data_IF_234425727653
#
_entry.id   IF_234425727653
#
_cell.length_a   1.000
_cell.length_b   1.000
_cell.length_c   1.000
_cell.angle_alpha   90.00
_cell.angle_beta   90.00
_cell.angle_gamma   90.00
#
_symmetry.space_group_name_H-M   'P 1'
#
loop_
_entity.id
_entity.type
_entity.pdbx_description
1 polymer ?
#
# COMPACT_ATOMS: atom_id res chain seq x y z
N UNK A 1 60.90 24.56 -19.54
CA UNK A 1 59.59 25.30 -20.01
C UNK A 1 58.63 25.21 -21.30
N UNK A 2 59.53 24.54 -22.24
CA UNK A 2 58.57 24.41 -23.53
C UNK A 2 57.15 22.75 -22.69
N UNK A 3 58.08 22.21 -22.58
CA UNK A 3 56.82 21.02 -22.05
C UNK A 3 55.93 21.40 -21.27
N UNK A 4 55.98 22.67 -20.46
CA UNK A 4 55.09 23.31 -19.52
C UNK A 4 53.64 23.93 -20.01
N UNK A 5 54.41 24.71 -21.56
CA UNK A 5 53.82 25.38 -21.94
C UNK A 5 52.84 24.14 -23.06
N UNK A 6 53.37 23.37 -23.45
CA UNK A 6 52.60 22.40 -24.40
C UNK A 6 51.53 21.63 -23.41
N UNK A 7 51.98 20.86 -21.99
CA UNK A 7 50.94 21.09 -21.36
C UNK A 7 49.54 21.58 -21.02
N UNK A 8 49.94 22.62 -20.78
CA UNK A 8 49.15 23.63 -20.65
C UNK A 8 48.21 23.74 -22.02
N UNK A 9 48.83 24.44 -23.26
CA UNK A 9 48.02 24.09 -24.52
C UNK A 9 47.30 23.08 -24.95
N UNK A 10 47.23 21.77 -24.55
CA UNK A 10 46.63 20.52 -24.15
C UNK A 10 45.58 20.96 -23.39
N UNK A 11 45.68 21.50 -22.27
CA UNK A 11 44.43 21.56 -21.62
C UNK A 11 43.59 22.48 -21.88
N UNK A 12 43.91 23.17 -22.15
CA UNK A 12 43.23 24.57 -22.61
C UNK A 12 42.10 23.93 -24.03
N UNK A 13 42.41 22.88 -24.33
CA UNK A 13 41.85 22.48 -25.94
C UNK A 13 40.42 22.43 -25.50
N UNK A 14 39.51 23.37 -26.38
CA UNK A 14 37.87 23.04 -25.66
C UNK A 14 37.41 21.71 -25.84
N UNK A 15 38.19 20.45 -26.74
CA UNK A 15 37.92 19.59 -26.44
C UNK A 15 37.83 18.20 -25.50
N UNK A 16 39.13 19.05 -24.39
CA UNK A 16 39.58 19.03 -23.39
C UNK A 16 39.18 18.87 -22.06
N UNK A 17 38.41 20.19 -22.39
CA UNK A 17 37.70 21.21 -21.45
C UNK A 17 36.15 20.85 -21.25
N UNK A 18 35.91 20.16 -22.35
CA UNK A 18 34.19 19.77 -22.47
C UNK A 18 34.46 18.28 -22.01
N UNK A 19 35.03 17.01 -22.35
CA UNK A 19 35.61 16.08 -21.86
C UNK A 19 35.71 16.08 -19.94
N UNK A 20 36.40 17.08 -19.82
CA UNK A 20 36.36 17.43 -18.46
C UNK A 20 35.34 17.57 -17.93
N UNK A 21 34.19 18.83 -18.43
CA UNK A 21 33.02 19.10 -17.85
C UNK A 21 32.61 18.19 -17.93
N UNK A 22 32.11 16.75 -18.76
CA UNK A 22 31.01 15.91 -19.08
C UNK A 22 31.69 15.01 -17.60
N UNK A 23 32.93 14.51 -17.85
CA UNK A 23 33.17 13.77 -16.73
C UNK A 23 32.98 14.56 -15.19
N UNK A 24 33.28 15.47 -14.92
CA UNK A 24 32.87 16.20 -14.00
C UNK A 24 31.08 16.16 -13.97
N UNK A 25 30.27 16.49 -15.04
CA UNK A 25 28.75 16.44 -14.67
C UNK A 25 28.25 15.09 -14.50
N UNK A 26 29.32 13.86 -14.81
CA UNK A 26 28.88 12.41 -14.62
C UNK A 26 29.32 12.24 -12.93
N UNK A 27 30.07 12.68 -12.67
CA UNK A 27 30.43 12.63 -11.37
C UNK A 27 29.39 13.53 -10.40
N UNK A 28 28.16 14.15 -10.40
CA UNK A 28 27.37 14.91 -9.58
C UNK A 28 26.47 13.87 -9.39
N UNK A 29 25.96 13.81 -7.87
CA UNK A 29 24.87 13.22 -7.61
C UNK A 29 23.88 13.82 -7.92
N UNK A 30 22.99 13.56 -8.69
CA UNK A 30 21.74 14.08 -8.40
C UNK A 30 20.59 14.92 -7.53
N UNK A 31 20.35 16.14 -7.77
CA UNK A 31 19.47 16.97 -6.40
C UNK A 31 18.80 15.77 -5.91
N UNK A 32 18.44 16.47 -4.45
CA UNK A 32 18.22 15.48 -3.53
C UNK A 32 16.38 15.06 -3.60
N UNK A 33 16.03 16.14 -4.24
CA UNK A 33 14.55 16.21 -4.37
C UNK A 33 14.18 15.68 -5.74
N UNK A 34 15.04 15.39 -7.10
CA UNK A 34 15.09 14.45 -8.08
C UNK A 34 15.07 13.77 -7.47
N UNK A 35 15.97 12.65 -6.65
CA UNK A 35 16.26 11.22 -6.33
C UNK A 35 14.69 11.00 -5.40
N UNK A 36 14.44 11.95 -4.59
CA UNK A 36 12.90 11.49 -4.18
C UNK A 36 12.25 11.38 -4.26
N UNK A 37 11.82 12.28 -5.70
CA UNK A 37 10.84 12.13 -6.32
C UNK A 37 11.13 10.77 -7.54
N UNK A 38 11.74 10.24 -7.69
CA UNK A 38 12.30 8.95 -8.55
C UNK A 38 11.83 7.78 -7.30
N UNK A 39 12.22 7.54 -6.23
CA UNK A 39 12.28 6.96 -5.29
C UNK A 39 10.28 7.02 -5.10
N UNK A 40 10.08 7.66 -4.93
CA UNK A 40 8.32 7.70 -4.83
C UNK A 40 8.00 7.36 -5.74
N UNK A 41 7.96 7.54 -7.29
CA UNK A 41 7.77 6.56 -8.30
C UNK A 41 8.03 5.43 -8.74
N UNK A 42 9.21 5.24 -8.32
CA UNK A 42 9.48 3.83 -8.32
C UNK A 42 8.60 2.62 -7.25
N UNK A 43 8.77 3.19 -5.82
CA UNK A 43 7.46 2.89 -4.68
C UNK A 43 6.25 3.07 -5.41
N UNK A 44 5.71 4.00 -6.30
CA UNK A 44 4.13 3.86 -6.74
C UNK A 44 3.85 2.98 -7.83
N UNK A 45 5.41 2.94 -8.69
CA UNK A 45 4.85 1.49 -9.63
C UNK A 45 4.68 0.43 -9.20
N UNK A 46 5.70 -0.20 -8.12
CA UNK A 46 5.68 -1.81 -7.37
C UNK A 46 4.32 -1.65 -6.68
N UNK A 47 3.74 -0.38 -6.17
CA UNK A 47 2.96 -0.75 -5.63
C UNK A 47 1.63 -1.04 -6.14
N UNK A 48 0.90 0.24 -7.22
CA UNK A 48 -0.32 0.04 -7.99
C UNK A 48 -0.10 -0.85 -8.57
N UNK A 49 1.18 -1.68 -9.06
CA UNK A 49 1.33 -2.36 -10.29
C UNK A 49 1.46 -3.81 -9.86
N UNK A 50 1.46 -4.17 -8.62
CA UNK A 50 1.52 -5.07 -7.42
C UNK A 50 3.27 -6.07 -7.29
N UNK A 51 3.92 -5.35 -8.36
CA UNK A 51 5.20 -6.03 -9.20
C UNK A 51 5.79 -6.62 -7.64
N UNK A 52 6.60 -7.47 -8.01
CA UNK A 52 7.63 -8.21 -6.71
C UNK A 52 8.48 -7.38 -6.67
N UNK A 53 8.70 -6.92 -5.27
CA UNK A 53 9.46 -6.12 -4.55
C UNK A 53 11.23 -6.52 -4.92
N UNK A 54 11.32 -7.75 -5.60
CA UNK A 54 13.00 -8.09 -6.07
C UNK A 54 13.52 -7.07 -7.48
N UNK A 55 12.08 -6.72 -8.04
CA UNK A 55 12.34 -5.61 -9.05
C UNK A 55 13.56 -5.27 -9.55
N UNK A 56 14.00 -4.04 -8.18
CA UNK A 56 14.87 -3.12 -7.91
C UNK A 56 15.97 -3.71 -7.43
N UNK A 57 15.96 -5.01 -7.74
CA UNK A 57 17.74 -5.58 -7.76
C UNK A 57 17.45 -5.96 -9.01
N UNK A 58 17.31 -6.13 -9.80
CA UNK A 58 16.87 -6.86 -11.16
C UNK A 58 18.19 -6.01 -12.17
N UNK A 59 19.17 -6.35 -12.77
CA UNK A 59 20.16 -5.82 -13.67
C UNK A 59 19.29 -4.98 -14.94
N UNK A 60 18.20 -5.56 -14.87
CA UNK A 60 17.56 -5.05 -16.22
C UNK A 60 16.82 -3.48 -16.08
N UNK A 61 16.40 -3.72 -14.60
CA UNK A 61 15.47 -2.77 -14.03
C UNK A 61 16.66 -1.67 -13.82
N UNK A 62 17.95 -1.75 -13.29
CA UNK A 62 19.00 -0.87 -12.65
C UNK A 62 19.58 -0.35 -14.07
N UNK A 63 19.70 -1.03 -15.32
CA UNK A 63 20.53 -0.68 -16.44
C UNK A 63 19.43 0.47 -17.08
N UNK A 64 18.00 0.21 -16.69
CA UNK A 64 17.08 1.07 -17.76
C UNK A 64 16.98 2.24 -17.13
N UNK A 65 16.80 2.13 -15.25
CA UNK A 65 17.31 3.59 -14.51
C UNK A 65 18.52 4.12 -15.47
N UNK A 66 19.52 3.76 -15.02
CA UNK A 66 20.76 4.42 -15.29
C UNK A 66 21.05 5.19 -17.23
N UNK A 67 19.99 4.14 -17.68
CA UNK A 67 20.35 4.76 -19.12
C UNK A 67 19.59 5.76 -19.56
N UNK A 68 18.47 6.33 -18.35
CA UNK A 68 17.66 7.42 -18.26
C UNK A 68 18.65 8.17 -17.48
N UNK A 69 19.05 8.35 -16.41
CA UNK A 69 20.45 9.24 -15.69
C UNK A 69 21.08 8.58 -15.48
N UNK A 70 22.13 8.61 -15.61
CA UNK A 70 23.51 7.83 -15.06
C UNK A 70 23.74 7.58 -13.47
N UNK A 71 23.27 9.08 -12.88
CA UNK A 71 23.44 9.29 -11.60
C UNK A 71 22.46 8.82 -10.64
N UNK A 72 21.16 8.39 -11.36
CA UNK A 72 20.21 8.03 -10.31
C UNK A 72 20.81 6.87 -9.70
N UNK A 73 20.43 6.67 -8.21
CA UNK A 73 20.62 6.20 -7.01
C UNK A 73 19.35 5.18 -6.80
N UNK A 74 19.26 4.12 -8.10
CA UNK A 74 18.04 2.94 -7.96
C UNK A 74 18.02 2.35 -5.91
N UNK A 75 16.73 1.99 -5.73
CA UNK A 75 16.76 1.78 -4.39
C UNK A 75 17.22 0.55 -4.25
N UNK A 76 17.68 0.31 -2.88
CA UNK A 76 18.07 -1.03 -2.19
C UNK A 76 16.99 -1.47 -1.97
N UNK A 77 16.76 -2.97 -1.40
CA UNK A 77 15.70 -3.59 -1.04
C UNK A 77 15.50 -3.29 0.45
N UNK A 78 16.41 -2.84 0.72
CA UNK A 78 16.09 -2.46 2.30
C UNK A 78 15.84 -1.04 2.65
N UNK A 79 15.76 0.03 1.55
CA UNK A 79 15.38 1.62 1.51
C UNK A 79 14.37 1.29 0.97
N UNK A 80 13.52 0.45 0.06
CA UNK A 80 12.39 0.13 -0.46
C UNK A 80 11.63 -0.37 0.62
N UNK A 81 11.91 -1.12 1.48
CA UNK A 81 10.88 -1.80 2.48
C UNK A 81 10.85 -0.70 3.98
N UNK A 82 11.73 0.32 4.26
CA UNK A 82 11.81 1.17 4.86
C UNK A 82 10.70 2.23 4.54
N UNK A 83 10.81 2.36 2.85
CA UNK A 83 9.45 3.47 1.86
C UNK A 83 8.27 2.96 2.63
N UNK A 84 8.01 1.95 1.80
CA UNK A 84 6.60 1.04 2.09
C UNK A 84 6.19 1.12 3.59
N UNK A 85 7.17 1.15 4.20
CA UNK A 85 6.36 1.10 5.77
C UNK A 85 6.23 2.74 6.48
N UNK A 86 7.03 3.70 5.66
CA UNK A 86 6.79 4.86 5.94
C UNK A 86 5.12 5.13 5.28
N UNK A 87 4.89 4.88 3.72
CA UNK A 87 4.04 5.20 3.15
C UNK A 87 2.78 4.36 3.98
N UNK A 88 2.82 3.20 4.46
CA UNK A 88 2.06 2.39 4.63
C UNK A 88 1.18 3.33 5.82
N UNK A 89 2.34 4.06 7.21
CA UNK A 89 1.60 4.04 7.95
C UNK A 89 0.71 5.91 7.94
N UNK A 90 1.00 6.61 6.87
CA UNK A 90 0.60 7.60 6.57
C UNK A 90 -1.21 6.99 5.56
N UNK A 91 -0.75 6.48 5.12
CA UNK A 91 -1.85 5.33 4.29
C UNK A 91 -2.84 4.86 5.59
N UNK A 92 -2.54 4.12 6.76
CA UNK A 92 -3.77 3.72 7.50
C UNK A 92 -3.58 5.33 8.49
N UNK A 93 -3.17 5.99 8.33
CA UNK A 93 -3.62 7.37 9.47
C UNK A 93 -4.65 8.13 8.63
N UNK A 94 -4.64 7.94 7.13
CA UNK A 94 -5.41 8.54 6.15
C UNK A 94 -6.67 7.77 5.90
N UNK A 95 -6.76 6.20 6.16
CA UNK A 95 -8.35 5.56 6.33
C UNK A 95 -8.71 6.32 7.74
N UNK A 96 -8.15 6.09 8.87
CA UNK A 96 -8.54 6.42 10.19
C UNK A 96 -8.93 7.78 9.93
N UNK A 97 -8.80 8.52 9.45
CA UNK A 97 -9.73 9.87 9.37
C UNK A 97 -10.50 9.85 8.48
N UNK A 98 -10.52 8.84 7.25
CA UNK A 98 -11.86 8.65 6.22
C UNK A 98 -12.74 7.97 7.36
N UNK A 99 -12.83 7.31 8.45
CA UNK A 99 -13.95 6.27 8.93
C UNK A 99 -13.90 8.00 10.12
N UNK A 100 -13.53 8.34 10.54
CA UNK A 100 -13.74 9.73 11.38
C UNK A 100 -14.80 10.34 10.61
N UNK A 101 -14.85 10.41 9.35
CA UNK A 101 -16.03 11.68 8.58
C UNK A 101 -17.14 10.68 8.06
N UNK A 102 -16.59 9.08 7.95
CA UNK A 102 -17.62 8.06 6.95
C UNK A 102 -18.79 7.78 8.38
N UNK A 103 -20.31 8.25 7.44
CA UNK A 103 -21.57 7.72 8.44
C UNK A 103 -21.07 6.25 9.05
N UNK A 104 -21.18 5.53 7.74
CA UNK A 104 -21.00 4.10 7.60
C UNK A 104 -19.92 3.70 7.07
N UNK A 105 -19.11 2.53 7.55
CA UNK A 105 -18.66 1.90 6.88
C UNK A 105 -19.33 0.09 6.55
N UNK A 106 -19.02 -0.36 5.80
CA UNK A 106 -19.28 -1.97 5.12
C UNK A 106 -17.82 -2.37 5.37
N UNK A 107 -17.84 -3.93 6.14
CA UNK A 107 -16.67 -4.47 5.62
C UNK A 107 -16.65 -5.76 4.99
N UNK A 108 -15.97 -6.26 4.11
CA UNK A 108 -16.12 -7.57 3.26
C UNK A 108 -14.55 -8.21 4.42
N UNK A 109 -14.57 -9.48 4.62
CA UNK A 109 -13.94 -10.32 4.84
C UNK A 109 -13.95 -11.51 4.28
N UNK A 110 -12.66 -12.03 3.86
CA UNK A 110 -12.13 -13.34 3.03
C UNK A 110 -11.02 -13.79 4.05
N UNK A 111 -11.52 -15.27 3.87
CA UNK A 111 -10.56 -16.18 4.31
C UNK A 111 -10.08 -17.68 3.54
N UNK A 112 -9.10 -17.05 3.29
CA UNK A 112 -8.61 -18.46 2.08
C UNK A 112 -7.06 -19.13 2.52
N UNK A 113 -7.02 -20.45 1.91
CA UNK A 113 -5.79 -21.08 2.10
C UNK A 113 -5.23 -21.16 1.06
N UNK A 114 -3.67 -21.11 1.38
CA UNK A 114 -2.76 -21.01 -0.12
C UNK A 114 -1.23 -22.15 1.12
N UNK A 115 -1.42 -23.32 0.08
CA UNK A 115 -0.56 -24.27 0.46
C UNK A 115 -0.83 -24.92 1.79
N UNK A 116 0.04 -24.30 3.00
CA UNK A 116 0.12 -24.81 4.05
C UNK A 116 -0.31 -23.38 5.13
N UNK A 117 -0.83 -22.94 4.32
CA UNK A 117 -0.84 -21.25 5.42
C UNK A 117 -2.27 -20.68 5.14
N UNK A 118 -3.06 -20.37 5.64
CA UNK A 118 -4.01 -19.54 5.77
C UNK A 118 -4.10 -17.83 5.56
N UNK A 119 -4.92 -17.04 5.04
CA UNK A 119 -4.70 -15.65 4.96
C UNK A 119 -6.38 -15.30 5.60
N UNK A 120 -6.25 -14.20 6.09
CA UNK A 120 -7.58 -13.37 6.20
C UNK A 120 -7.42 -11.69 5.59
N UNK A 121 -7.98 -11.21 4.34
CA UNK A 121 -8.24 -10.47 3.98
C UNK A 121 -9.09 -9.73 4.64
N UNK A 122 -9.28 -7.89 4.59
CA UNK A 122 -10.36 -7.71 5.21
C UNK A 122 -10.29 -6.19 4.46
N UNK A 123 -11.73 -5.33 3.39
CA UNK A 123 -11.45 -4.84 3.13
C UNK A 123 -12.67 -3.68 3.23
N UNK A 124 -12.67 -2.30 3.64
CA UNK A 124 -13.44 -1.31 4.10
C UNK A 124 -14.27 -0.81 2.90
N UNK A 125 -15.32 -0.42 3.26
CA UNK A 125 -15.86 -0.17 1.91
C UNK A 125 -16.91 1.50 2.29
N UNK A 126 -17.38 2.60 2.05
CA UNK A 126 -17.70 3.93 2.69
C UNK A 126 -18.04 4.74 1.87
N UNK A 127 -18.99 5.98 1.71
CA UNK A 127 -19.70 6.31 0.73
C UNK A 127 -19.09 7.86 1.55
N UNK A 128 -18.25 8.52 0.37
CA UNK A 128 -17.80 10.06 0.56
C UNK A 128 -18.28 10.63 -0.63
N UNK A 129 -18.78 12.14 0.28
CA UNK A 129 -19.52 13.08 -0.38
C UNK A 129 -18.61 14.04 -0.78
N UNK A 130 -18.07 14.41 -1.98
CA UNK A 130 -17.58 15.72 -2.60
C UNK A 130 -17.88 16.74 -2.49
N UNK A 131 -16.95 17.93 -2.23
CA UNK A 131 -17.39 19.59 -1.95
C UNK A 131 -18.67 19.85 -3.20
N UNK A 132 -18.84 18.93 -4.45
CA UNK A 132 -19.53 19.31 -5.34
C UNK A 132 -20.75 18.88 -5.44
N UNK A 133 -21.24 18.17 -4.21
CA UNK A 133 -22.50 16.87 -3.36
C UNK A 133 -22.20 15.56 -3.94
N UNK A 134 -21.45 15.96 -5.51
CA UNK A 134 -21.19 14.05 -5.66
C UNK A 134 -20.65 13.03 -4.69
N UNK A 135 -21.79 11.83 -4.82
CA UNK A 135 -21.57 10.94 -3.26
C UNK A 135 -20.75 9.84 -4.58
N UNK A 136 -19.35 9.64 -3.61
CA UNK A 136 -18.30 8.54 -4.35
C UNK A 136 -18.18 7.22 -3.51
N UNK A 137 -18.23 6.29 -3.77
CA UNK A 137 -17.88 4.81 -3.49
C UNK A 137 -16.33 4.67 -2.95
N UNK A 138 -15.84 4.77 -1.98
CA UNK A 138 -14.50 4.38 -1.37
C UNK A 138 -14.77 2.78 -1.36
N UNK A 139 -12.97 2.62 -1.25
CA UNK A 139 -12.94 1.18 -0.73
C UNK A 139 -11.24 1.47 -0.54
N UNK A 140 -10.89 0.30 0.52
CA UNK A 140 -9.53 0.47 1.20
C UNK A 140 -9.57 -1.12 1.65
N UNK A 141 -8.44 -2.21 0.99
CA UNK A 141 -7.95 -3.38 1.93
C UNK A 141 -7.37 -2.35 3.04
N UNK A 142 -7.64 -3.26 4.30
CA UNK A 142 -7.20 -2.70 5.56
C UNK A 142 -6.86 -3.48 6.25
N UNK A 143 -6.87 -5.21 5.79
CA UNK A 143 -5.81 -6.75 6.24
C UNK A 143 -5.94 -7.00 5.31
N UNK A 144 -4.61 -7.67 5.55
CA UNK A 144 -4.15 -8.97 4.68
C UNK A 144 -3.46 -9.82 5.45
N UNK A 145 -2.89 -10.77 6.32
CA UNK A 145 -2.24 -11.21 7.37
C UNK A 145 -2.74 -12.68 7.07
N UNK A 146 -1.70 -13.12 7.99
CA UNK A 146 -1.48 -14.64 8.46
C UNK A 146 -2.51 -15.17 9.10
N UNK A 147 -3.50 -16.06 8.82
CA UNK A 147 -4.79 -16.18 9.99
C UNK A 147 -4.62 -18.08 10.10
N UNK A 148 -3.69 -18.19 11.36
CA UNK A 148 -3.40 -19.15 11.70
C UNK A 148 -4.23 -20.27 12.62
N UNK A 149 -4.07 -21.30 12.17
CA UNK A 149 -4.90 -22.57 12.98
C UNK A 149 -6.76 -22.38 12.59
N UNK A 150 -7.52 -23.05 13.45
CA UNK A 150 -8.58 -23.74 12.74
C UNK A 150 -9.85 -22.42 12.04
N UNK A 151 -10.44 -22.36 11.64
CA UNK A 151 -10.92 -21.20 10.65
C UNK A 151 -12.89 -21.60 11.57
N UNK A 152 -12.26 -21.47 12.59
CA UNK A 152 -13.69 -21.09 13.36
C UNK A 152 -14.15 -19.53 13.50
N UNK A 153 -15.68 -19.46 13.70
CA UNK A 153 -16.23 -18.10 13.74
C UNK A 153 -15.65 -16.96 14.56
N UNK A 154 -15.03 -17.77 16.25
CA UNK A 154 -15.25 -16.79 17.19
C UNK A 154 -13.50 -16.25 16.52
N UNK A 155 -12.66 -16.85 16.26
CA UNK A 155 -11.05 -16.73 15.62
C UNK A 155 -11.62 -15.56 14.32
N UNK A 156 -12.43 -15.52 13.65
CA UNK A 156 -12.71 -14.39 12.21
C UNK A 156 -13.02 -13.12 13.12
N UNK A 157 -14.19 -13.43 14.11
CA UNK A 157 -14.90 -12.38 14.41
C UNK A 157 -13.98 -11.35 15.26
N UNK A 158 -12.46 -12.44 16.05
CA UNK A 158 -12.00 -11.43 17.03
C UNK A 158 -11.10 -11.03 15.66
N UNK A 159 -10.39 -11.89 14.97
CA UNK A 159 -9.53 -10.48 13.79
C UNK A 159 -9.87 -9.38 13.48
N UNK A 160 -11.53 -9.61 12.86
CA UNK A 160 -12.04 -8.82 12.05
C UNK A 160 -12.22 -7.32 13.41
N UNK A 161 -12.49 -7.89 14.72
CA UNK A 161 -12.33 -6.73 15.75
C UNK A 161 -11.07 -5.79 15.95
N UNK A 162 -10.42 -6.95 15.72
CA UNK A 162 -8.48 -6.57 16.02
C UNK A 162 -8.27 -5.35 15.15
N UNK A 163 -8.45 -5.85 13.33
CA UNK A 163 -9.01 -4.87 12.47
C UNK A 163 -9.48 -3.86 12.83
N UNK A 164 -10.54 -3.41 13.26
CA UNK A 164 -11.62 -2.43 13.46
C UNK A 164 -11.03 -1.47 14.75
N UNK A 165 -10.29 -2.04 15.64
CA UNK A 165 -9.73 -1.35 16.95
C UNK A 165 -8.63 -1.29 16.26
N UNK A 166 -7.31 -1.24 15.27
CA UNK A 166 -6.19 -1.02 14.71
C UNK A 166 -6.33 -0.02 13.71
N UNK A 167 -7.22 0.36 13.07
CA UNK A 167 -8.08 1.40 12.51
C UNK A 167 -8.85 2.71 13.27
N UNK A 168 -9.20 2.56 14.19
CA UNK A 168 -9.94 3.06 15.41
C UNK A 168 -11.27 2.79 15.19
N UNK A 169 -11.57 2.00 14.23
CA UNK A 169 -13.23 2.09 13.65
C UNK A 169 -14.35 1.55 14.62
N UNK A 170 -14.96 2.61 15.34
CA UNK A 170 -16.28 1.86 16.15
C UNK A 170 -16.95 1.33 15.79
N UNK A 171 -17.35 0.27 16.32
CA UNK A 171 -18.40 -1.19 16.27
C UNK A 171 -20.05 -0.51 15.32
N UNK A 172 -20.39 1.16 16.33
CA UNK A 172 -21.91 1.86 15.58
C UNK A 172 -21.68 2.56 14.62
N UNK A 173 -20.58 2.29 13.71
CA UNK A 173 -20.25 2.70 12.49
C UNK A 173 -20.25 1.61 11.40
N UNK A 174 -20.49 0.39 11.79
CA UNK A 174 -20.09 -1.15 11.24
C UNK A 174 -21.71 -1.25 10.55
N UNK A 175 -22.07 -1.02 9.31
CA UNK A 175 -23.55 -1.31 8.96
C UNK A 175 -23.23 -2.57 8.68
N UNK A 176 -22.56 -3.29 7.94
CA UNK A 176 -22.21 -4.59 7.85
C UNK A 176 -21.19 -4.84 7.64
N UNK A 177 -21.19 -6.63 7.54
CA UNK A 177 -19.49 -6.84 7.47
C UNK A 177 -19.56 -8.77 6.48
N UNK A 178 -19.69 -8.52 5.13
CA UNK A 178 -19.65 -9.30 4.33
C UNK A 178 -18.71 -10.43 4.47
N UNK A 179 -19.29 -11.53 4.59
CA UNK A 179 -18.14 -12.58 4.01
C UNK A 179 -19.00 -13.65 3.54
N UNK A 180 -17.91 -14.88 2.54
CA UNK A 180 -18.02 -15.58 1.80
C UNK A 180 -18.42 -17.33 1.92
N UNK A 181 -18.28 -17.28 3.17
CA UNK A 181 -18.26 -18.73 3.95
C UNK A 181 -19.73 -18.52 4.38
N UNK A 182 -21.13 -19.11 3.76
CA UNK A 182 -22.49 -18.80 3.46
C UNK A 182 -23.23 -20.00 5.25
N UNK A 183 -22.01 -20.74 5.28
CA UNK A 183 -22.94 -22.24 6.49
C UNK A 183 -22.24 -21.60 7.55
N UNK A 184 -21.22 -20.92 7.91
CA UNK A 184 -20.61 -21.13 9.27
C UNK A 184 -20.71 -19.67 10.09
N UNK A 185 -21.21 -18.20 9.30
CA UNK A 185 -21.20 -17.51 10.30
C UNK A 185 -22.31 -17.01 10.59
N UNK A 186 -23.29 -17.84 10.41
CA UNK A 186 -25.13 -17.21 11.18
C UNK A 186 -24.80 -17.24 12.77
N UNK A 187 -23.99 -18.06 13.01
CA UNK A 187 -23.29 -17.83 14.85
C UNK A 187 -22.81 -16.97 15.31
N UNK A 188 -22.23 -16.32 14.37
CA UNK A 188 -20.81 -15.28 14.96
C UNK A 188 -22.02 -13.87 15.37
N UNK A 189 -23.00 -13.32 14.06
CA UNK A 189 -23.44 -12.48 14.62
C UNK A 189 -24.36 -12.42 15.74
N UNK A 190 -25.09 -13.44 16.70
CA UNK A 190 -25.55 -13.73 17.50
C UNK A 190 -24.54 -13.22 18.48
N UNK A 191 -23.69 -13.75 18.46
CA UNK A 191 -22.97 -13.24 19.76
C UNK A 191 -22.49 -11.57 20.15
N UNK A 192 -22.28 -10.70 18.81
CA UNK A 192 -22.21 -9.54 18.73
C UNK A 192 -24.14 -8.46 18.98
N UNK A 193 -25.12 -9.66 18.86
CA UNK A 193 -26.53 -8.71 19.57
C UNK A 193 -27.08 -9.93 20.56
N UNK A 194 -25.99 -10.15 21.50
CA UNK A 194 -26.68 -10.86 22.71
C UNK A 194 -25.46 -9.93 23.96
N UNK A 195 -25.08 -8.51 23.74
CA UNK A 195 -24.99 -8.34 25.26
C UNK A 195 -26.07 -7.38 25.28
N UNK A 196 -27.44 -7.60 25.94
CA UNK A 196 -28.23 -6.60 26.45
C UNK A 196 -27.91 -5.98 27.43
N UNK A 197 -27.77 -5.12 27.56
CA UNK A 197 -28.70 -4.02 28.77
C UNK A 197 -27.63 -2.78 28.64
N UNK A 198 -28.86 -1.83 28.00
CA UNK A 198 -29.14 -0.40 28.19
C UNK A 198 -27.91 0.80 27.53
N UNK A 199 -28.26 0.67 26.22
CA UNK A 199 -28.64 1.83 25.59
C UNK A 199 -28.64 2.60 24.09
N UNK A 200 -29.87 3.10 23.53
CA UNK A 200 -30.53 3.18 21.85
C UNK A 200 -29.02 3.06 21.26
N UNK A 201 -28.97 1.75 20.01
CA UNK A 201 -28.87 1.90 18.81
C UNK A 201 -28.22 0.49 18.49
N UNK A 202 -28.90 -0.52 18.76
CA UNK A 202 -28.70 -1.91 18.06
C UNK A 202 -29.22 -2.67 16.79
N UNK A 203 -28.97 -2.68 15.19
CA UNK A 203 -29.40 -3.04 14.77
C UNK A 203 -28.70 -3.54 13.28
N UNK A 204 -28.08 -4.54 13.38
CA UNK A 204 -26.78 -5.18 12.46
C UNK A 204 -27.98 -5.96 11.74
N UNK A 205 -28.79 -5.34 10.48
CA UNK A 205 -29.50 -6.52 10.13
C UNK A 205 -28.90 -6.55 8.53
N UNK A 206 -28.62 -7.78 8.43
CA UNK A 206 -28.68 -8.57 7.15
C UNK A 206 -27.03 -8.51 6.23
N UNK A 207 -27.06 -10.39 5.89
CA UNK A 207 -25.76 -10.65 5.65
C UNK A 207 -26.02 -10.40 3.46
N UNK A 208 -24.98 -9.96 3.36
CA UNK A 208 -25.39 -10.01 1.62
C UNK A 208 -24.29 -10.82 0.78
N UNK A 209 -24.68 -12.13 0.37
CA UNK A 209 -23.62 -12.55 -0.20
C UNK A 209 -23.74 -12.64 -1.96
N UNK A 210 -22.24 -11.58 -1.79
CA UNK A 210 -22.30 -11.18 -3.64
C UNK A 210 -20.77 -12.18 -3.38
N UNK A 211 -20.39 -12.67 -4.56
CA UNK A 211 -19.08 -12.68 -5.32
C UNK A 211 -19.29 -11.65 -5.88
N UNK A 212 -17.71 -11.15 -5.61
CA UNK A 212 -16.45 -10.93 -6.45
C UNK A 212 -15.75 -11.50 -7.04
N UNK A 213 -16.18 -11.45 -8.06
CA UNK A 213 -14.71 -12.10 -9.08
C UNK A 213 -13.64 -11.51 -8.91
N UNK A 214 -12.30 -11.28 -8.16
CA UNK A 214 -10.92 -11.11 -8.23
C UNK A 214 -10.49 -11.86 -9.45
N UNK A 215 -11.11 -11.23 -11.24
CA UNK A 215 -9.92 -10.93 -12.17
C UNK A 215 -8.90 -11.13 -11.86
N UNK A 216 -8.07 -11.78 -11.13
CA UNK A 216 -6.66 -12.02 -11.40
C UNK A 216 -6.54 -12.63 -12.70
N UNK A 217 -6.28 -11.66 -13.73
CA UNK A 217 -5.76 -12.29 -15.47
C UNK A 217 -4.65 -13.21 -14.86
N UNK A 218 -4.74 -14.58 -15.57
CA UNK A 218 -3.97 -15.18 -15.76
C UNK A 218 -2.42 -15.12 -17.08
#
# INVERSE_FOLDING_TARGET
IRSKQESIVVALNPDNIAKKRDVLEEGKKLPQDVQDKINIRTFELIVAEVLPLSIIESVYFRNYSKEIDSRVNVLCMKSLKLLIAKEFVKFKSHIKNEFQMAMHVCLTADVWGAKRHSFMGVTAHWLKMLPDGTIIRMSAAISCLRFPGSHTHDKVAEYIKQVMDEYGLPAYKVSHVVTDNGSNFVKTFKQFSVSKVLSKSFYLKHLFISNMNFVGRN
#
